data_IF_888218289286
#
_entry.id   IF_888218289286
#
_cell.length_a   1.000
_cell.length_b   1.000
_cell.length_c   1.000
_cell.angle_alpha   90.00
_cell.angle_beta   90.00
_cell.angle_gamma   90.00
#
_symmetry.space_group_name_H-M   'P 1'
#
loop_
_entity.id
_entity.type
_entity.pdbx_description
1 polymer ?
#
# COMPACT_ATOMS: atom_id res chain seq x y z
N UNK A 1 74.99 -8.16 25.90
CA UNK A 1 73.90 -7.01 25.43
C UNK A 1 72.95 -8.10 24.41
N UNK A 2 72.06 -9.13 25.21
CA UNK A 2 70.33 -8.37 25.06
C UNK A 2 70.07 -7.54 24.24
N UNK A 3 69.28 -7.79 23.46
CA UNK A 3 67.92 -8.53 23.31
C UNK A 3 67.12 -8.10 21.95
N UNK A 4 66.56 -9.10 21.14
CA UNK A 4 65.33 -8.96 20.37
C UNK A 4 65.15 -7.63 19.77
N UNK A 5 64.32 -7.96 18.56
CA UNK A 5 63.29 -8.00 18.00
C UNK A 5 63.35 -7.31 16.70
N UNK A 6 62.46 -8.90 15.70
CA UNK A 6 61.11 -9.24 16.11
C UNK A 6 60.78 -8.55 14.79
N UNK A 7 60.28 -9.00 13.52
CA UNK A 7 58.43 -9.04 13.32
C UNK A 7 58.37 -8.56 12.02
N UNK A 8 57.67 -9.20 11.01
CA UNK A 8 56.43 -9.02 10.37
C UNK A 8 56.15 -8.63 9.18
N UNK A 9 57.05 -9.10 7.88
CA UNK A 9 56.47 -8.61 6.38
C UNK A 9 55.25 -9.36 6.31
N UNK A 10 54.18 -8.02 6.54
CA UNK A 10 52.64 -8.28 6.64
C UNK A 10 51.81 -7.99 5.23
N UNK A 11 51.68 -9.08 4.52
CA UNK A 11 50.75 -9.30 3.06
C UNK A 11 49.84 -8.23 2.78
N UNK A 12 49.77 -7.24 2.19
CA UNK A 12 48.66 -6.61 1.67
C UNK A 12 48.34 -7.06 0.74
N UNK A 13 47.34 -8.42 0.59
CA UNK A 13 46.62 -8.53 -0.42
C UNK A 13 45.07 -7.71 -0.38
N UNK A 14 44.65 -6.65 -1.27
CA UNK A 14 43.53 -5.86 -1.13
C UNK A 14 42.72 -6.36 -1.81
N UNK A 15 41.64 -6.97 -0.77
CA UNK A 15 40.81 -8.01 -1.37
C UNK A 15 39.54 -6.77 -2.27
N UNK A 16 39.25 -7.33 -3.56
CA UNK A 16 38.03 -6.56 -4.52
C UNK A 16 36.81 -6.81 -4.00
N UNK A 17 36.28 -5.94 -3.53
CA UNK A 17 35.17 -6.11 -2.58
C UNK A 17 34.19 -6.35 -3.59
N UNK A 18 33.65 -7.08 -4.59
CA UNK A 18 32.39 -7.99 -5.42
C UNK A 18 31.28 -7.11 -4.83
N UNK A 19 30.67 -5.75 -5.41
CA UNK A 19 29.55 -5.29 -5.40
C UNK A 19 28.32 -6.17 -6.43
N UNK A 20 27.88 -6.70 -5.43
CA UNK A 20 26.67 -7.27 -6.64
C UNK A 20 25.77 -6.87 -6.63
N UNK A 21 25.04 -5.89 -7.17
CA UNK A 21 24.04 -5.15 -7.83
C UNK A 21 22.48 -5.88 -6.46
N UNK A 22 22.23 -6.52 -5.68
CA UNK A 22 20.84 -6.41 -4.77
C UNK A 22 20.10 -6.19 -5.85
N UNK A 23 19.31 -7.28 -7.25
CA UNK A 23 18.33 -6.92 -7.77
C UNK A 23 17.02 -7.10 -7.16
N UNK A 24 16.75 -5.69 -6.58
CA UNK A 24 15.58 -5.56 -5.92
C UNK A 24 14.39 -5.96 -6.82
N UNK A 25 13.71 -7.06 -6.95
CA UNK A 25 12.66 -7.62 -7.41
C UNK A 25 11.79 -6.53 -6.95
N UNK A 26 10.89 -5.42 -7.79
CA UNK A 26 10.17 -4.87 -7.48
C UNK A 26 8.73 -5.70 -7.88
N UNK A 27 7.80 -6.67 -7.04
CA UNK A 27 6.66 -7.14 -6.93
C UNK A 27 5.92 -6.30 -7.35
N UNK A 28 4.61 -6.85 -7.93
CA UNK A 28 3.52 -6.12 -8.28
C UNK A 28 3.26 -5.18 -6.88
N UNK A 29 2.76 -3.67 -6.95
CA UNK A 29 2.74 -2.79 -5.69
C UNK A 29 0.87 -3.35 -5.29
N UNK A 30 0.78 -3.29 -3.98
CA UNK A 30 -0.41 -4.19 -3.47
C UNK A 30 -1.47 -2.90 -3.58
N UNK A 31 -2.44 -3.23 -4.48
CA UNK A 31 -3.53 -2.45 -5.57
C UNK A 31 -4.61 -2.08 -3.65
N UNK A 32 -5.32 -1.05 -3.80
CA UNK A 32 -6.27 -0.25 -3.35
C UNK A 32 -7.45 -0.75 -3.28
N UNK A 33 -7.88 -1.18 -2.59
CA UNK A 33 -9.80 -1.33 -2.86
C UNK A 33 -10.28 -0.50 -1.40
N UNK A 34 -11.66 -0.53 -1.46
CA UNK A 34 -12.19 -0.31 -0.71
C UNK A 34 -13.17 -1.31 0.04
N UNK A 35 -13.52 -1.12 1.22
CA UNK A 35 -14.26 -2.48 1.61
C UNK A 35 -15.83 -1.66 2.46
N UNK A 36 -16.64 -2.44 2.89
CA UNK A 36 -17.45 -2.09 3.79
C UNK A 36 -17.62 -3.11 4.90
N UNK A 37 -17.68 -2.34 6.10
CA UNK A 37 -17.94 -3.32 7.26
C UNK A 37 -18.99 -3.47 7.64
N UNK A 38 -19.30 -4.94 7.83
CA UNK A 38 -20.70 -5.22 7.49
C UNK A 38 -21.25 -5.34 8.82
N UNK A 39 -20.16 -5.53 10.10
CA UNK A 39 -21.48 -5.09 11.18
C UNK A 39 -21.60 -3.84 11.57
N UNK A 40 -20.85 -2.66 11.41
CA UNK A 40 -21.55 -1.29 11.48
C UNK A 40 -22.28 -0.90 10.19
N UNK A 41 -22.51 -1.43 9.09
CA UNK A 41 -23.33 -1.39 7.81
C UNK A 41 -24.82 -1.99 9.20
N UNK A 42 -25.02 -3.03 9.20
CA UNK A 42 -26.25 -3.59 9.92
C UNK A 42 -27.10 -2.60 10.43
N UNK A 43 -26.44 -1.57 11.36
CA UNK A 43 -26.69 -0.86 12.53
C UNK A 43 -26.98 0.64 11.98
N UNK A 44 -26.84 0.47 10.39
CA UNK A 44 -27.43 1.91 9.93
C UNK A 44 -28.60 1.69 9.52
N UNK A 45 -29.38 2.76 9.37
CA UNK A 45 -30.53 3.43 8.40
C UNK A 45 -30.68 2.80 7.23
N UNK A 46 -31.68 1.44 6.58
CA UNK A 46 -31.39 1.29 5.21
C UNK A 46 -31.68 2.05 4.26
N UNK A 47 -31.70 3.37 4.04
CA UNK A 47 -30.99 4.49 3.25
C UNK A 47 -29.34 4.89 3.18
N UNK A 48 -29.11 5.04 4.55
CA UNK A 48 -27.73 5.02 4.52
C UNK A 48 -26.47 3.88 4.37
N UNK A 49 -27.57 2.73 4.61
CA UNK A 49 -26.86 1.38 4.12
C UNK A 49 -26.83 1.27 2.49
N UNK A 50 -27.68 1.87 1.81
CA UNK A 50 -27.95 1.95 0.51
C UNK A 50 -26.73 2.76 -0.04
N UNK A 51 -26.59 3.73 0.30
CA UNK A 51 -25.75 5.06 0.00
C UNK A 51 -23.60 4.63 0.22
N UNK A 52 -24.04 3.52 1.35
CA UNK A 52 -22.32 3.32 1.61
C UNK A 52 -22.03 2.26 0.49
N UNK A 53 -23.08 1.19 0.33
CA UNK A 53 -22.83 0.27 -0.79
C UNK A 53 -22.56 1.34 -2.00
N UNK A 54 -23.69 1.62 -2.76
CA UNK A 54 -23.03 2.53 -3.87
C UNK A 54 -22.01 3.27 -4.21
N UNK A 55 -21.76 3.70 -2.56
CA UNK A 55 -20.40 4.68 -2.72
C UNK A 55 -19.39 3.35 -2.79
N UNK A 56 -19.34 2.85 -1.93
CA UNK A 56 -18.03 1.81 -2.26
C UNK A 56 -18.06 1.08 -3.48
N UNK A 57 -19.08 0.74 -4.08
CA UNK A 57 -19.25 0.33 -5.74
C UNK A 57 -18.15 1.19 -6.33
N UNK A 58 -18.98 3.01 -6.49
CA UNK A 58 -18.75 3.73 -7.61
C UNK A 58 -16.92 3.92 -7.15
N UNK A 59 -16.08 3.98 -5.83
CA UNK A 59 -15.04 4.01 -5.66
C UNK A 59 -13.97 2.88 -5.91
N UNK A 60 -14.44 1.63 -6.29
CA UNK A 60 -14.27 0.39 -6.35
C UNK A 60 -13.83 0.57 -7.89
N UNK A 61 -14.97 0.48 -8.58
CA UNK A 61 -14.77 0.95 -10.09
C UNK A 61 -13.75 2.35 -10.10
N UNK A 62 -13.61 3.05 -9.75
CA UNK A 62 -12.59 3.94 -9.96
C UNK A 62 -11.14 3.78 -9.75
N UNK A 63 -11.05 3.03 -8.41
CA UNK A 63 -9.57 2.05 -8.21
C UNK A 63 -9.43 1.36 -9.82
N UNK A 64 -10.17 0.67 -10.08
CA UNK A 64 -10.20 -0.67 -11.08
C UNK A 64 -9.94 -0.19 -12.14
N UNK A 65 -10.54 1.40 -13.26
CA UNK A 65 -10.15 1.92 -13.94
C UNK A 65 -8.46 1.49 -14.40
N UNK A 66 -8.40 0.95 -15.59
CA UNK A 66 -7.27 1.09 -16.68
C UNK A 66 -6.77 2.71 -16.39
N UNK A 67 -5.58 2.58 -16.42
CA UNK A 67 -4.72 4.05 -16.35
C UNK A 67 -3.68 4.42 -17.62
N UNK A 68 -3.31 3.33 -18.20
CA UNK A 68 -2.44 2.86 -18.99
C UNK A 68 -2.66 3.71 -20.13
N UNK A 69 -3.45 3.65 -20.79
CA UNK A 69 -4.23 4.79 -22.13
C UNK A 69 -4.53 6.09 -21.61
N UNK A 70 -4.43 6.37 -19.97
CA UNK A 70 -5.06 7.83 -19.92
C UNK A 70 -3.85 8.73 -20.26
N UNK A 71 -4.55 10.01 -20.68
CA UNK A 71 -3.97 11.12 -21.12
C UNK A 71 -3.47 11.60 -19.59
N UNK A 72 -3.16 13.07 -19.43
CA UNK A 72 -2.56 13.51 -18.10
C UNK A 72 -3.69 14.31 -17.64
N UNK A 73 -4.83 14.80 -18.41
CA UNK A 73 -6.10 15.60 -18.22
C UNK A 73 -6.74 14.42 -17.47
N UNK A 74 -7.00 13.13 -17.99
CA UNK A 74 -8.25 12.35 -17.97
C UNK A 74 -7.59 11.79 -16.48
N UNK A 75 -5.92 11.51 -16.51
CA UNK A 75 -5.95 11.21 -15.08
C UNK A 75 -5.86 12.28 -13.68
N UNK A 76 -6.11 13.51 -14.21
CA UNK A 76 -6.42 15.01 -13.42
C UNK A 76 -8.12 14.66 -13.04
N UNK A 77 -8.79 14.29 -13.98
CA UNK A 77 -9.92 13.82 -13.76
C UNK A 77 -10.39 13.10 -12.62
N UNK A 78 -9.85 11.94 -12.37
CA UNK A 78 -10.15 10.76 -12.19
C UNK A 78 -9.39 11.42 -10.60
N UNK A 79 -8.10 11.85 -10.61
CA UNK A 79 -7.52 12.18 -8.87
C UNK A 79 -9.16 13.32 -8.62
N UNK A 80 -9.86 14.17 -9.11
CA UNK A 80 -10.72 14.86 -8.42
C UNK A 80 -11.99 14.33 -8.25
N UNK A 81 -11.93 13.05 -9.01
CA UNK A 81 -13.22 12.39 -8.44
C UNK A 81 -13.29 11.87 -7.53
N UNK A 82 -12.10 10.81 -7.22
CA UNK A 82 -11.87 10.53 -6.02
C UNK A 82 -11.97 10.73 -5.29
N UNK A 83 -11.30 12.24 -4.75
CA UNK A 83 -11.26 13.20 -3.80
C UNK A 83 -12.69 13.72 -3.73
N UNK A 84 -13.57 13.51 -4.77
CA UNK A 84 -15.22 13.76 -4.03
C UNK A 84 -15.74 13.04 -3.80
N UNK A 85 -15.13 11.80 -4.10
CA UNK A 85 -16.08 10.39 -3.54
C UNK A 85 -15.20 10.33 -2.30
N UNK A 86 -14.32 10.63 -2.03
CA UNK A 86 -13.61 10.55 -0.53
C UNK A 86 -14.37 10.92 0.07
N UNK A 87 -14.64 12.22 -0.28
CA UNK A 87 -15.11 13.31 1.19
C UNK A 87 -16.87 13.14 1.04
N UNK A 88 -17.06 12.71 0.41
CA UNK A 88 -18.63 11.73 0.47
C UNK A 88 -18.63 10.15 1.39
N UNK A 89 -17.56 9.63 1.28
CA UNK A 89 -17.12 8.51 2.16
C UNK A 89 -17.40 9.09 3.52
N UNK A 90 -16.21 10.24 3.83
CA UNK A 90 -15.71 10.93 5.40
C UNK A 90 -17.41 11.48 5.45
N UNK A 91 -18.04 11.89 4.88
CA UNK A 91 -19.89 12.00 5.20
C UNK A 91 -20.17 11.05 6.00
N UNK A 92 -21.05 9.91 5.19
CA UNK A 92 -21.09 8.48 5.33
C UNK A 92 -20.91 8.53 6.54
N UNK A 93 -19.63 7.91 6.74
CA UNK A 93 -19.15 7.80 7.77
C UNK A 93 -19.05 8.58 9.21
N UNK A 94 -19.00 9.66 9.39
CA UNK A 94 -19.08 10.69 10.03
C UNK A 94 -21.09 10.78 10.50
N UNK A 95 -21.41 10.93 9.72
CA UNK A 95 -22.94 10.37 10.19
C UNK A 95 -23.67 8.99 10.77
N UNK A 96 -22.80 8.28 10.11
CA UNK A 96 -22.83 6.61 10.58
C UNK A 96 -22.25 6.62 12.35
N UNK A 97 -21.26 7.95 12.81
CA UNK A 97 -20.41 7.84 13.88
C UNK A 97 -19.62 6.48 13.51
N UNK A 98 -19.62 5.98 12.82
CA UNK A 98 -18.60 4.71 13.00
C UNK A 98 -17.78 4.73 11.44
N UNK A 99 -16.87 3.94 11.29
CA UNK A 99 -15.97 3.81 9.83
C UNK A 99 -16.76 2.15 9.02
N UNK A 100 -17.55 2.94 8.35
CA UNK A 100 -18.65 1.74 7.81
C UNK A 100 -18.07 1.59 6.45
N UNK A 101 -17.08 2.37 5.68
CA UNK A 101 -16.73 2.26 4.91
C UNK A 101 -14.81 2.34 5.14
N UNK A 102 -14.01 1.69 4.72
CA UNK A 102 -12.70 1.41 4.99
C UNK A 102 -12.02 1.36 3.58
N UNK A 103 -11.14 2.22 3.30
CA UNK A 103 -10.29 2.06 2.59
C UNK A 103 -9.08 1.20 2.89
N UNK A 104 -8.88 -0.41 2.33
CA UNK A 104 -8.48 -1.27 2.69
C UNK A 104 -7.28 -1.28 1.67
N UNK A 105 -6.01 -1.47 2.34
CA UNK A 105 -4.58 -2.19 1.70
C UNK A 105 -4.42 -3.47 1.87
N UNK A 106 -5.83 -4.40 1.86
CA UNK A 106 -5.32 -5.70 1.44
C UNK A 106 -3.84 -6.57 1.11
N UNK A 107 -3.77 -5.68 -0.22
CA UNK A 107 -2.35 -6.35 -0.88
C UNK A 107 -0.97 -6.20 0.03
N UNK A 108 -0.97 -4.93 1.10
CA UNK A 108 0.32 -5.25 1.95
C UNK A 108 -0.18 -5.58 3.11
N UNK A 109 -1.03 -6.61 3.70
CA UNK A 109 -1.10 -7.38 4.51
C UNK A 109 -1.06 -8.87 4.38
N UNK A 110 -1.85 -8.95 3.51
CA UNK A 110 -1.26 -10.44 2.50
C UNK A 110 0.76 -10.54 2.30
N UNK A 111 1.18 -9.27 1.64
CA UNK A 111 2.57 -9.40 1.77
C UNK A 111 3.29 -9.55 2.71
N UNK A 112 2.55 -8.97 4.00
CA UNK A 112 3.37 -8.56 5.53
C UNK A 112 3.20 -10.09 5.76
N UNK A 113 2.01 -10.76 5.59
CA UNK A 113 2.05 -12.11 6.54
C UNK A 113 3.07 -12.93 5.80
N UNK A 114 3.01 -12.87 4.53
CA UNK A 114 4.04 -13.72 3.50
C UNK A 114 5.06 -13.98 4.18
N UNK A 115 5.84 -12.53 4.32
CA UNK A 115 7.22 -11.98 4.71
C UNK A 115 7.56 -12.64 6.27
N UNK A 116 6.24 -12.44 7.24
CA UNK A 116 6.21 -13.49 8.47
C UNK A 116 6.73 -14.48 8.37
N UNK A 117 6.13 -15.85 7.93
CA UNK A 117 6.16 -17.06 7.47
C UNK A 117 7.33 -17.70 6.90
N UNK A 118 7.80 -16.81 5.88
CA UNK A 118 8.95 -17.42 5.23
C UNK A 118 10.35 -16.98 5.91
N UNK A 119 10.71 -15.53 6.85
CA UNK A 119 11.70 -15.72 7.55
C UNK A 119 11.71 -16.47 8.60
#
# INVERSE_FOLDING_TARGET
>A
MIDRTLRLVRTLTLTALLTAPAAAWAGPLPKKHVEVDQEHLEQLDPALQQQALDLCDRMNALLNTDRNDLTRAERKELRHEWRSLKAEMDQVNEQAAANVIVISTTGLIIILLLLIILL
#
